data_IF_630626178594
#
_entry.id   IF_630626178594
#
_cell.length_a   1.000
_cell.length_b   1.000
_cell.length_c   1.000
_cell.angle_alpha   90.00
_cell.angle_beta   90.00
_cell.angle_gamma   90.00
#
_symmetry.space_group_name_H-M   'P 1'
#
loop_
_entity.id
_entity.type
_entity.pdbx_description
1 polymer ?
#
# COMPACT_ATOMS: atom_id res chain seq x y z
N UNK A 1 -5.42 -16.85 -22.04
CA UNK A 1 -3.73 -16.26 -22.43
C UNK A 1 -3.67 -15.12 -21.45
N UNK A 2 -2.51 -14.73 -20.77
CA UNK A 2 -1.76 -14.12 -19.32
C UNK A 2 -1.52 -12.24 -19.85
N UNK A 3 -2.09 -11.79 -19.65
CA UNK A 3 -1.84 -10.62 -20.15
C UNK A 3 -0.71 -9.74 -19.10
N UNK A 4 0.87 -10.78 -20.04
CA UNK A 4 2.23 -9.71 -19.42
C UNK A 4 2.69 -8.45 -20.23
N UNK A 5 2.92 -7.11 -19.46
CA UNK A 5 3.35 -6.21 -20.19
C UNK A 5 4.94 -6.58 -19.62
N UNK A 6 5.31 -6.90 -21.00
CA UNK A 6 6.77 -6.19 -21.24
C UNK A 6 7.43 -4.79 -21.83
N UNK A 7 8.31 -4.77 -21.55
CA UNK A 7 8.78 -3.84 -21.93
C UNK A 7 8.52 -3.20 -23.53
N UNK A 8 8.36 -3.95 -24.28
CA UNK A 8 7.76 -3.47 -25.49
C UNK A 8 6.41 -3.00 -25.65
N UNK A 9 5.50 -3.27 -24.88
CA UNK A 9 4.09 -3.02 -24.70
C UNK A 9 3.81 -1.62 -23.29
N UNK A 10 4.72 -1.87 -23.02
CA UNK A 10 5.06 -0.08 -22.01
C UNK A 10 5.68 1.00 -22.93
N UNK A 11 6.12 0.73 -24.16
CA UNK A 11 6.53 1.55 -25.13
C UNK A 11 5.25 2.03 -26.06
N UNK A 12 3.87 1.65 -25.49
CA UNK A 12 2.70 1.79 -26.80
C UNK A 12 2.41 3.11 -26.20
N UNK A 13 1.77 3.99 -26.78
CA UNK A 13 1.72 5.38 -26.67
C UNK A 13 0.50 5.33 -25.39
N UNK A 14 0.91 6.64 -24.42
CA UNK A 14 -0.09 7.25 -23.71
C UNK A 14 0.07 5.85 -22.37
N UNK A 15 0.57 5.06 -22.55
CA UNK A 15 1.11 4.01 -21.30
C UNK A 15 2.18 4.00 -20.64
N UNK A 16 3.36 4.45 -21.05
CA UNK A 16 4.60 4.20 -20.23
C UNK A 16 4.98 4.81 -19.31
N UNK A 17 4.22 6.17 -19.09
CA UNK A 17 4.79 6.29 -17.59
C UNK A 17 3.80 6.28 -16.76
N UNK A 18 2.56 5.66 -17.10
CA UNK A 18 1.98 4.84 -15.65
C UNK A 18 2.37 3.41 -15.49
N UNK A 19 2.62 2.65 -16.88
CA UNK A 19 3.13 1.98 -16.56
C UNK A 19 4.74 1.67 -15.92
N UNK A 20 5.77 2.84 -15.92
CA UNK A 20 6.70 2.74 -15.32
C UNK A 20 6.61 2.92 -13.95
N UNK A 21 5.45 3.84 -13.14
CA UNK A 21 4.99 3.95 -11.62
C UNK A 21 4.55 2.83 -11.25
N UNK A 22 3.71 2.20 -12.50
CA UNK A 22 3.14 0.90 -11.40
C UNK A 22 4.56 -0.05 -11.29
N UNK A 23 5.52 -0.13 -12.12
CA UNK A 23 6.76 -0.80 -11.90
C UNK A 23 7.69 -0.54 -11.15
N UNK A 24 7.54 0.87 -10.31
CA UNK A 24 7.93 1.26 -9.36
C UNK A 24 7.87 1.02 -8.00
N UNK A 25 6.28 1.15 -7.39
CA UNK A 25 5.65 0.62 -7.10
C UNK A 25 6.02 -1.16 -6.69
N UNK A 26 5.57 -2.04 -7.77
CA UNK A 26 6.42 -3.25 -7.83
C UNK A 26 7.69 -3.68 -7.18
N UNK A 27 8.68 -2.46 -7.34
CA UNK A 27 9.82 -2.36 -7.01
C UNK A 27 10.20 -2.52 -5.15
N UNK A 28 9.39 -1.55 -5.54
CA UNK A 28 9.35 -1.07 -3.59
C UNK A 28 8.74 -2.23 -2.76
N UNK A 29 7.25 -2.88 -3.46
CA UNK A 29 7.09 -4.18 -2.50
C UNK A 29 8.48 -5.27 -2.24
N UNK A 30 8.75 -5.30 -3.41
CA UNK A 30 10.19 -6.10 -3.96
C UNK A 30 10.98 -6.06 -2.46
N UNK A 31 11.15 -4.64 -3.18
CA UNK A 31 12.56 -4.10 -1.96
C UNK A 31 12.28 -4.06 -0.66
N UNK A 32 11.28 -3.73 -0.07
CA UNK A 32 10.79 -3.86 1.47
C UNK A 32 10.73 -5.28 1.76
N UNK A 33 10.47 -6.28 1.05
CA UNK A 33 10.11 -7.58 0.95
C UNK A 33 8.94 -7.68 1.90
N UNK A 34 8.00 -7.19 1.26
CA UNK A 34 6.25 -6.70 2.03
C UNK A 34 5.59 -8.37 2.02
N UNK A 35 5.63 -8.87 3.15
CA UNK A 35 4.88 -10.19 3.82
C UNK A 35 3.27 -10.26 3.04
N UNK A 36 2.76 -11.20 2.85
CA UNK A 36 1.38 -11.32 2.49
C UNK A 36 0.47 -10.54 3.50
N UNK A 37 0.36 -10.84 4.49
CA UNK A 37 -0.27 -10.20 5.80
C UNK A 37 -0.31 -8.83 6.02
N UNK A 38 1.44 -8.23 5.45
CA UNK A 38 1.35 -6.60 5.06
C UNK A 38 0.90 -6.06 3.91
N UNK A 39 0.79 -6.58 3.00
CA UNK A 39 0.04 -6.19 1.69
C UNK A 39 -1.51 -6.61 1.74
N UNK A 40 -1.96 -7.41 2.38
CA UNK A 40 -3.31 -7.55 2.92
C UNK A 40 -3.81 -6.05 3.34
N UNK A 41 -3.12 -5.77 4.52
CA UNK A 41 -3.10 -4.84 5.01
C UNK A 41 -3.41 -3.38 4.40
N UNK A 42 -2.36 -3.38 3.89
CA UNK A 42 -1.87 -2.09 3.01
C UNK A 42 -3.11 -1.88 1.72
N UNK A 43 -3.38 -3.10 1.47
CA UNK A 43 -5.05 -3.06 0.32
C UNK A 43 -5.67 -2.85 0.46
N UNK A 44 -6.37 -2.93 1.87
CA UNK A 44 -7.21 -1.85 2.63
C UNK A 44 -7.08 -0.76 3.23
N UNK A 45 -6.07 -0.44 3.58
CA UNK A 45 -5.73 1.27 3.99
C UNK A 45 -6.04 1.63 2.52
N UNK A 46 -5.18 1.23 1.27
CA UNK A 46 -5.49 2.05 0.23
C UNK A 46 -6.97 2.16 -0.40
N UNK A 47 -8.00 1.27 0.00
CA UNK A 47 -9.40 1.48 0.12
C UNK A 47 -9.95 2.51 0.75
N UNK A 48 -9.23 2.67 1.78
CA UNK A 48 -9.85 4.05 2.83
C UNK A 48 -8.55 5.04 3.17
N UNK A 49 -8.33 4.98 2.00
CA UNK A 49 -7.29 6.48 2.54
C UNK A 49 -8.17 8.09 1.57
N UNK A 50 -9.16 7.27 0.61
CA UNK A 50 -9.54 8.71 -0.07
C UNK A 50 -11.08 8.88 -0.16
N UNK A 51 -11.92 9.91 0.84
CA UNK A 51 -12.83 9.98 1.03
C UNK A 51 -13.37 11.44 0.54
N UNK A 52 -14.62 12.12 0.31
CA UNK A 52 -15.39 12.99 -0.25
C UNK A 52 -14.70 13.85 1.11
N UNK A 53 -14.99 15.34 -0.08
CA UNK A 53 -14.20 16.48 0.79
C UNK A 53 -15.37 16.79 1.94
N UNK A 54 -17.03 16.46 1.69
CA UNK A 54 -18.35 16.40 2.95
C UNK A 54 -18.08 15.48 3.62
N UNK A 55 -17.38 14.59 3.79
CA UNK A 55 -17.07 13.31 4.37
C UNK A 55 -18.18 12.33 4.41
N UNK A 56 -18.26 11.11 4.79
CA UNK A 56 -18.57 10.00 4.81
C UNK A 56 -20.13 10.44 5.67
N UNK A 57 -21.10 9.69 5.27
CA UNK A 57 -22.27 9.82 5.94
C UNK A 57 -21.94 9.25 7.33
N UNK A 58 -21.17 8.37 7.94
CA UNK A 58 -20.94 7.37 8.63
C UNK A 58 -19.39 7.65 8.80
N UNK A 59 -18.90 8.93 9.21
CA UNK A 59 -17.31 9.13 9.78
C UNK A 59 -16.66 8.11 10.31
N UNK A 60 -17.52 8.14 12.02
CA UNK A 60 -16.45 7.56 13.06
C UNK A 60 -16.51 6.58 12.71
N UNK A 61 -17.28 5.34 11.97
CA UNK A 61 -17.65 4.22 11.61
C UNK A 61 -16.18 3.50 10.60
N UNK A 62 -16.47 4.61 10.19
CA UNK A 62 -15.15 5.08 8.93
C UNK A 62 -13.76 4.55 9.52
N UNK A 63 -13.52 6.04 10.65
CA UNK A 63 -12.22 6.11 11.08
C UNK A 63 -11.65 4.81 11.93
N UNK A 64 -12.88 4.08 12.84
CA UNK A 64 -12.97 2.91 12.98
C UNK A 64 -12.33 1.59 13.17
N UNK A 65 -12.97 1.47 11.28
CA UNK A 65 -12.50 0.64 10.49
C UNK A 65 -10.92 0.66 10.12
N UNK A 66 -11.19 1.86 9.39
CA UNK A 66 -9.39 2.76 9.23
C UNK A 66 -8.59 2.54 10.57
N UNK A 67 -8.49 2.61 11.58
CA UNK A 67 -7.95 2.23 12.51
C UNK A 67 -7.69 1.21 12.97
N UNK A 68 -8.83 0.20 12.79
CA UNK A 68 -8.44 -1.02 13.22
C UNK A 68 -7.82 -1.98 12.01
N UNK A 69 -7.63 -1.74 10.79
CA UNK A 69 -6.47 -2.03 9.68
C UNK A 69 -4.90 -1.33 10.26
N UNK A 70 -4.96 -0.47 10.62
CA UNK A 70 -3.74 0.25 10.98
C UNK A 70 -3.37 -0.88 12.16
N UNK A 71 -3.83 -0.92 13.42
CA UNK A 71 -3.50 -1.87 13.97
C UNK A 71 -3.17 -3.41 13.56
N UNK A 72 -3.83 -3.93 12.63
CA UNK A 72 -3.69 -4.91 11.92
C UNK A 72 -2.22 -5.14 11.22
N UNK A 73 -2.20 -4.01 10.56
CA UNK A 73 -0.74 -3.64 9.64
C UNK A 73 0.50 -3.89 11.56
N UNK A 74 0.20 -3.48 12.38
CA UNK A 74 1.28 -3.00 13.58
C UNK A 74 1.33 -4.16 14.16
N UNK A 75 0.40 -5.50 13.71
CA UNK A 75 0.42 -6.85 14.51
C UNK A 75 1.52 -7.57 12.91
N UNK A 76 0.55 -7.83 12.18
CA UNK A 76 1.82 -8.18 11.24
C UNK A 76 3.02 -7.66 10.85
N UNK A 77 3.58 -6.67 11.60
CA UNK A 77 4.79 -6.29 11.09
C UNK A 77 5.76 -6.79 12.96
N UNK A 78 4.88 -7.17 13.93
CA UNK A 78 5.21 -7.36 15.25
C UNK A 78 5.59 -8.75 14.71
N UNK A 79 4.88 -9.56 14.70
CA UNK A 79 4.78 -10.74 14.23
C UNK A 79 5.76 -11.29 13.39
N UNK A 80 6.77 -10.39 12.20
CA UNK A 80 7.79 -10.54 11.32
C UNK A 80 8.87 -10.12 12.14
N UNK A 81 9.07 -8.44 12.91
CA UNK A 81 10.10 -8.40 13.44
C UNK A 81 10.29 -8.68 14.92
N UNK A 82 10.76 -9.23 15.67
CA UNK A 82 11.19 -9.11 17.09
C UNK A 82 11.42 -8.19 18.19
N UNK A 83 11.60 -6.75 17.22
CA UNK A 83 12.36 -5.90 18.03
C UNK A 83 11.64 -4.64 17.46
N UNK A 84 11.32 -3.87 18.67
CA UNK A 84 10.08 -2.64 18.74
C UNK A 84 10.59 -1.42 18.02
N UNK A 85 11.79 -1.10 17.98
CA UNK A 85 12.65 -0.25 17.09
C UNK A 85 12.57 -0.11 15.42
N UNK A 86 12.78 -1.61 15.67
CA UNK A 86 12.66 -2.38 14.21
C UNK A 86 11.23 -2.03 13.27
N UNK A 87 10.51 -2.43 14.07
CA UNK A 87 8.92 -2.71 13.83
C UNK A 87 8.12 -0.81 13.77
N UNK A 88 8.68 0.40 14.10
CA UNK A 88 8.52 1.91 14.34
C UNK A 88 8.86 2.16 12.37
N UNK A 89 10.15 1.72 12.47
CA UNK A 89 10.96 1.83 11.09
C UNK A 89 10.40 1.45 9.99
N UNK A 90 10.04 0.09 10.05
CA UNK A 90 9.10 -0.85 8.99
C UNK A 90 7.66 -0.20 8.86
N UNK A 91 7.11 -0.07 10.18
CA UNK A 91 5.55 0.98 9.95
C UNK A 91 5.62 2.17 9.11
N UNK A 92 7.08 2.90 9.33
CA UNK A 92 7.02 4.56 8.70
C UNK A 92 7.14 3.79 7.14
N UNK A 93 8.07 2.88 6.79
CA UNK A 93 8.71 2.47 5.55
C UNK A 93 7.28 2.25 4.50
N UNK A 94 6.16 1.29 4.97
CA UNK A 94 4.83 0.93 4.47
C UNK A 94 3.90 2.00 4.51
N UNK A 95 3.84 3.03 5.45
CA UNK A 95 2.72 4.36 5.13
C UNK A 95 3.47 5.08 4.57
N UNK A 96 4.62 5.12 3.99
CA UNK A 96 5.39 5.93 3.23
C UNK A 96 5.00 5.42 1.87
N UNK A 97 5.50 4.20 1.66
CA UNK A 97 5.11 3.91 0.17
C UNK A 97 3.19 3.72 -0.26
N UNK A 98 2.55 3.77 0.79
CA UNK A 98 1.07 3.88 0.86
C UNK A 98 0.69 5.20 0.10
N UNK A 99 1.48 6.23 0.98
CA UNK A 99 1.12 7.69 0.46
C UNK A 99 1.73 8.15 -1.05
N UNK A 100 2.78 7.25 -1.47
CA UNK A 100 3.39 7.50 -2.63
C UNK A 100 2.34 6.92 -3.50
N UNK A 101 1.60 6.36 -3.40
CA UNK A 101 0.69 5.73 -4.28
C UNK A 101 -0.78 6.65 -4.36
N UNK A 102 -0.74 7.78 -3.95
CA UNK A 102 -1.76 9.23 -3.72
C UNK A 102 -1.16 9.99 -4.87
N UNK A 103 -0.04 9.96 -5.21
CA UNK A 103 0.62 11.27 -5.96
C UNK A 103 1.15 10.49 -7.28
#
# INVERSE_FOLDING_TARGET
PVLLFLRQRMNLPCMYEQCKHMLMVARELSRLQVSYEEYLCMKTLLLLSTIPKEGLKSQSLFEEIRMTYIKELGKAIVKREGNSSQNWQRFYQLTKLLDSMHD
#
